data_IF_776530551031
#
_entry.id   IF_776530551031
#
_cell.length_a   1.000
_cell.length_b   1.000
_cell.length_c   1.000
_cell.angle_alpha   90.00
_cell.angle_beta   90.00
_cell.angle_gamma   90.00
#
_symmetry.space_group_name_H-M   'P 1'
#
loop_
_entity.id
_entity.type
_entity.pdbx_description
1 polymer ?
#
# COMPACT_ATOMS: atom_id res chain seq x y z
N UNK A 1 -49.37 46.55 68.07
CA UNK A 1 -48.09 46.16 68.17
C UNK A 1 -47.95 45.18 66.56
N UNK A 2 -47.50 46.75 65.36
CA UNK A 2 -47.28 45.88 63.71
C UNK A 2 -45.91 45.37 63.67
N UNK A 3 -45.90 44.17 63.12
CA UNK A 3 -44.48 43.46 62.92
C UNK A 3 -44.00 43.80 61.58
N UNK A 4 -43.09 44.37 61.27
CA UNK A 4 -42.24 45.18 60.34
C UNK A 4 -42.37 43.93 59.34
N UNK A 5 -42.56 44.31 57.67
CA UNK A 5 -41.99 43.55 56.71
C UNK A 5 -40.36 43.67 56.05
N UNK A 6 -40.01 42.39 56.05
CA UNK A 6 -38.47 42.44 56.12
C UNK A 6 -38.36 42.47 54.63
N UNK A 7 -37.94 43.17 53.25
CA UNK A 7 -37.38 43.02 52.20
C UNK A 7 -36.18 42.03 51.77
N UNK A 8 -36.42 40.71 50.99
CA UNK A 8 -35.75 40.31 50.60
C UNK A 8 -34.49 40.74 49.37
N UNK A 9 -33.42 40.51 48.99
CA UNK A 9 -32.76 40.51 47.87
C UNK A 9 -33.29 40.18 46.62
N UNK A 10 -33.48 40.72 45.40
CA UNK A 10 -33.88 40.14 44.14
C UNK A 10 -32.31 39.48 43.34
N UNK A 11 -32.63 38.02 43.16
CA UNK A 11 -31.49 37.04 42.71
C UNK A 11 -31.14 37.75 41.38
N UNK A 12 -29.90 37.63 40.39
CA UNK A 12 -29.71 38.06 39.09
C UNK A 12 -29.79 37.15 38.78
N UNK A 13 -30.76 37.53 37.32
CA UNK A 13 -30.98 36.62 35.40
C UNK A 13 -29.58 37.12 35.08
N UNK A 14 -28.59 35.80 34.37
CA UNK A 14 -28.03 35.83 34.06
C UNK A 14 -28.75 35.80 32.48
N UNK A 15 -28.81 36.48 31.81
CA UNK A 15 -29.31 36.58 30.29
C UNK A 15 -28.19 35.61 29.61
N UNK A 16 -28.26 34.99 28.68
CA UNK A 16 -27.20 34.48 27.90
C UNK A 16 -27.20 35.16 26.85
N UNK A 17 -26.45 36.03 26.03
CA UNK A 17 -27.08 36.84 25.03
C UNK A 17 -26.69 35.54 23.74
N UNK A 18 -27.77 35.32 22.88
CA UNK A 18 -27.66 34.55 21.77
C UNK A 18 -26.60 34.66 20.68
N UNK A 19 -26.23 35.81 20.82
CA UNK A 19 -25.34 36.31 19.83
C UNK A 19 -23.54 35.65 20.09
N UNK A 20 -22.92 35.18 21.50
CA UNK A 20 -22.07 34.31 22.10
C UNK A 20 -22.82 32.87 20.72
N UNK A 21 -23.61 32.15 21.44
CA UNK A 21 -24.10 30.77 20.69
C UNK A 21 -23.84 30.48 19.30
N UNK A 22 -24.36 32.06 18.78
CA UNK A 22 -24.12 31.54 17.36
C UNK A 22 -22.39 32.00 16.44
N UNK A 23 -21.40 32.51 17.58
CA UNK A 23 -20.53 32.24 16.81
C UNK A 23 -19.85 31.16 17.38
N UNK A 24 -20.04 30.83 18.42
CA UNK A 24 -19.66 29.61 18.96
C UNK A 24 -19.67 28.64 18.10
N UNK A 25 -21.10 28.49 17.46
CA UNK A 25 -21.44 27.58 16.62
C UNK A 25 -20.71 27.41 14.93
N UNK A 26 -20.37 28.45 14.67
CA UNK A 26 -20.34 29.52 13.66
C UNK A 26 -18.15 28.85 13.38
N UNK A 27 -17.79 28.96 14.64
CA UNK A 27 -16.48 28.95 14.52
C UNK A 27 -15.99 26.98 14.98
N UNK A 28 -16.94 26.64 15.25
CA UNK A 28 -16.85 25.33 15.75
C UNK A 28 -17.01 24.27 14.06
N UNK A 29 -18.17 24.98 13.43
CA UNK A 29 -18.62 24.94 12.29
C UNK A 29 -17.14 24.72 10.98
N UNK A 30 -16.71 26.08 11.13
CA UNK A 30 -15.69 26.22 10.23
C UNK A 30 -14.28 25.50 10.74
N UNK A 31 -14.01 25.03 12.04
CA UNK A 31 -12.83 24.12 12.81
C UNK A 31 -13.34 23.25 11.90
N UNK A 32 -14.23 22.52 12.38
CA UNK A 32 -14.83 21.18 11.43
C UNK A 32 -14.40 21.16 9.58
N UNK A 33 -15.13 22.14 8.94
CA UNK A 33 -15.04 22.28 7.51
C UNK A 33 -13.14 22.36 7.76
N UNK A 34 -12.14 23.10 8.24
CA UNK A 34 -10.79 22.57 7.91
C UNK A 34 -10.15 21.82 8.34
N UNK A 35 -11.36 21.07 9.47
CA UNK A 35 -10.00 19.13 9.52
C UNK A 35 -10.85 18.37 8.44
N UNK A 36 -12.09 18.53 8.33
CA UNK A 36 -12.44 17.59 6.71
C UNK A 36 -11.79 18.07 5.59
N UNK A 37 -11.17 19.12 5.36
CA UNK A 37 -10.62 19.28 4.37
C UNK A 37 -8.88 19.08 4.49
N UNK A 38 -8.54 18.73 5.32
CA UNK A 38 -7.06 18.60 5.40
C UNK A 38 -6.66 17.04 5.65
N UNK A 39 -7.86 15.96 5.90
CA UNK A 39 -7.51 14.56 6.38
C UNK A 39 -7.59 14.47 4.36
N UNK A 40 -6.97 14.85 3.28
CA UNK A 40 -7.35 14.38 2.40
C UNK A 40 -5.51 14.24 1.40
N UNK A 41 -4.77 14.65 2.25
CA UNK A 41 -3.47 14.40 1.93
C UNK A 41 -2.97 13.19 2.35
N UNK A 42 -3.17 12.67 1.15
CA UNK A 42 -2.52 11.25 -0.02
C UNK A 42 -1.38 10.64 1.08
N UNK A 43 -1.56 9.54 1.06
CA UNK A 43 -0.60 8.31 1.19
C UNK A 43 -0.10 7.92 -0.02
N UNK A 44 0.79 8.72 -0.86
CA UNK A 44 1.36 8.05 -1.43
C UNK A 44 2.35 7.07 -1.26
N UNK A 45 1.42 5.65 -1.85
CA UNK A 45 2.36 4.64 -1.52
C UNK A 45 3.33 4.51 -2.56
N UNK A 46 4.24 5.06 -1.79
CA UNK A 46 6.15 4.85 -1.97
C UNK A 46 6.31 3.69 -2.62
N UNK A 47 5.89 2.75 -2.38
CA UNK A 47 6.18 0.84 -2.88
C UNK A 47 6.00 0.49 -4.03
N UNK A 48 6.41 -0.03 -4.89
CA UNK A 48 6.07 0.04 -6.05
C UNK A 48 7.50 -0.11 -7.59
N UNK A 49 6.79 0.51 -8.47
CA UNK A 49 8.07 0.62 -9.85
C UNK A 49 7.91 1.89 -9.30
N UNK A 50 9.30 2.35 -10.27
CA UNK A 50 9.96 3.11 -10.43
C UNK A 50 10.26 3.66 -11.18
N UNK A 51 9.81 3.91 -12.82
CA UNK A 51 10.31 4.12 -13.84
C UNK A 51 11.14 5.50 -14.11
N UNK A 52 12.30 4.98 -14.98
CA UNK A 52 13.12 6.31 -15.03
C UNK A 52 13.83 6.75 -13.94
N UNK A 53 13.65 6.02 -12.42
CA UNK A 53 15.06 6.29 -11.33
C UNK A 53 15.52 5.48 -11.39
N UNK A 54 16.78 5.49 -11.15
CA UNK A 54 17.81 5.04 -10.41
C UNK A 54 17.83 5.47 -8.74
N UNK A 55 17.57 4.37 -8.18
CA UNK A 55 18.12 4.24 -6.72
C UNK A 55 19.90 4.16 -6.51
N UNK A 56 20.43 5.05 -6.32
CA UNK A 56 21.52 5.51 -6.20
C UNK A 56 22.10 4.83 -4.81
N UNK A 57 23.28 3.84 -5.00
CA UNK A 57 23.86 3.34 -3.68
C UNK A 57 23.05 2.28 -3.06
N UNK A 58 23.42 1.78 -2.61
CA UNK A 58 22.88 0.61 -1.81
C UNK A 58 22.95 -1.20 -1.79
N UNK A 59 23.82 -1.07 -2.98
CA UNK A 59 23.75 -2.09 -3.88
C UNK A 59 25.04 -2.75 -3.07
N UNK A 60 24.67 -4.26 -2.57
CA UNK A 60 25.10 -5.67 -2.32
C UNK A 60 25.15 -6.63 -3.06
N UNK A 61 24.06 -6.96 -3.97
CA UNK A 61 23.89 -7.35 -4.91
C UNK A 61 23.63 -7.47 -6.19
N UNK A 62 24.02 -8.09 -7.44
CA UNK A 62 23.90 -8.13 -8.47
C UNK A 62 23.79 -9.11 -9.66
N UNK A 63 22.99 -8.89 -10.48
CA UNK A 63 23.12 -9.87 -11.79
C UNK A 63 22.82 -9.33 -13.14
N UNK A 64 22.86 -10.12 -14.66
CA UNK A 64 22.46 -9.81 -15.75
C UNK A 64 21.07 -10.71 -15.41
N UNK A 65 20.28 -9.89 -15.88
CA UNK A 65 18.60 -10.10 -16.20
C UNK A 65 18.57 -10.55 -17.44
N UNK A 66 18.67 -12.09 -17.90
CA UNK A 66 18.65 -12.30 -19.34
C UNK A 66 17.48 -13.01 -19.80
N UNK A 67 16.46 -13.15 -18.78
CA UNK A 67 15.02 -13.45 -18.80
C UNK A 67 14.29 -12.31 -19.87
N UNK A 68 12.95 -12.94 -20.75
CA UNK A 68 12.18 -11.98 -21.59
C UNK A 68 11.76 -10.70 -20.68
N UNK A 69 11.98 -11.46 -19.26
CA UNK A 69 11.14 -9.87 -18.59
C UNK A 69 12.06 -9.41 -17.78
N UNK A 70 12.97 -8.59 -17.91
CA UNK A 70 14.34 -8.68 -17.01
C UNK A 70 13.50 -8.35 -15.53
N UNK A 71 12.61 -7.01 -15.69
CA UNK A 71 12.28 -6.82 -14.64
C UNK A 71 11.32 -7.15 -13.55
N UNK A 72 11.01 -8.43 -14.19
CA UNK A 72 10.27 -9.52 -13.35
C UNK A 72 11.11 -9.95 -12.81
N UNK A 73 12.17 -10.50 -13.42
CA UNK A 73 13.83 -11.32 -12.70
C UNK A 73 13.79 -10.64 -11.36
N UNK A 74 14.23 -8.90 -11.91
CA UNK A 74 15.00 -8.34 -10.78
C UNK A 74 14.01 -8.44 -9.72
N UNK A 75 12.72 -8.15 -10.08
CA UNK A 75 11.33 -8.42 -9.11
C UNK A 75 11.43 -9.53 -7.69
N UNK A 76 11.25 -10.74 -8.88
CA UNK A 76 11.19 -12.11 -8.01
C UNK A 76 12.98 -12.53 -7.05
N UNK A 77 13.79 -11.85 -7.65
CA UNK A 77 14.86 -12.23 -6.76
C UNK A 77 15.00 -11.29 -5.76
N UNK A 78 14.91 -9.91 -6.16
CA UNK A 78 14.22 -8.71 -4.67
C UNK A 78 13.13 -9.85 -3.68
N UNK A 79 12.29 -9.93 -4.21
CA UNK A 79 11.31 -10.83 -3.11
C UNK A 79 11.75 -12.13 -2.83
N UNK A 80 12.82 -12.59 -3.03
CA UNK A 80 12.82 -14.06 -3.00
C UNK A 80 14.25 -13.99 -2.03
N UNK A 81 14.66 -12.75 -1.73
CA UNK A 81 15.96 -11.89 -0.86
C UNK A 81 15.17 -11.31 0.45
N UNK A 82 15.73 -11.56 2.16
CA UNK A 82 15.43 -11.13 2.87
C UNK A 82 15.95 -9.92 2.73
N UNK A 83 17.21 -9.63 2.39
CA UNK A 83 17.39 -7.99 2.69
C UNK A 83 17.27 -7.52 1.74
N UNK A 84 16.91 -7.65 0.52
CA UNK A 84 16.78 -6.88 -0.78
C UNK A 84 15.19 -5.59 -0.28
N UNK A 85 15.36 -4.74 -0.26
CA UNK A 85 14.53 -3.82 0.17
C UNK A 85 14.04 -2.92 -1.45
N UNK A 86 15.08 -2.77 -2.34
CA UNK A 86 14.72 -2.00 -3.27
C UNK A 86 15.91 -2.64 -4.89
N UNK A 87 15.20 -2.75 -5.95
CA UNK A 87 16.43 -2.91 -7.09
C UNK A 87 16.60 -1.26 -7.66
N UNK A 88 17.48 -1.53 -8.93
CA UNK A 88 17.64 -0.78 -9.78
C UNK A 88 17.74 -1.72 -11.09
N UNK A 89 16.94 -1.79 -12.30
CA UNK A 89 17.52 -2.31 -13.34
C UNK A 89 17.76 -1.09 -14.48
N UNK A 90 19.03 -2.18 -14.67
CA UNK A 90 19.91 -0.91 -15.60
C UNK A 90 19.68 -1.48 -17.09
N UNK A 91 19.20 -0.64 -17.85
CA UNK A 91 19.08 -1.16 -19.18
C UNK A 91 20.34 -1.54 -20.06
N UNK A 92 20.28 -2.40 -20.95
CA UNK A 92 20.69 -2.96 -21.87
C UNK A 92 21.46 -2.06 -22.84
N UNK A 93 23.08 -2.18 -23.17
CA UNK A 93 23.91 -1.11 -23.82
C UNK A 93 24.65 -0.32 -22.86
N UNK A 94 23.59 -0.08 -21.33
CA UNK A 94 24.45 1.13 -20.63
C UNK A 94 26.22 -0.03 -20.29
N UNK A 95 25.84 -0.74 -19.26
CA UNK A 95 26.88 -1.68 -18.38
C UNK A 95 27.27 -2.94 -19.39
N UNK A 96 26.86 -3.37 -19.98
CA UNK A 96 26.89 -4.95 -21.10
C UNK A 96 26.24 -4.71 -21.95
N UNK A 97 26.07 -5.76 -22.60
CA UNK A 97 24.87 -6.18 -24.19
C UNK A 97 23.27 -6.43 -23.13
N UNK A 98 23.63 -6.76 -22.40
CA UNK A 98 22.32 -7.64 -21.14
C UNK A 98 21.87 -6.14 -20.17
N UNK A 99 20.63 -6.28 -20.10
CA UNK A 99 20.43 -5.67 -18.52
C UNK A 99 21.05 -6.26 -17.27
N UNK A 100 21.42 -5.20 -16.18
CA UNK A 100 21.83 -5.56 -15.35
C UNK A 100 21.13 -5.57 -13.87
N UNK A 101 20.87 -6.14 -13.45
CA UNK A 101 19.86 -5.94 -12.01
C UNK A 101 20.83 -5.88 -10.57
N UNK A 102 20.40 -4.81 -9.83
CA UNK A 102 21.13 -4.17 -8.96
C UNK A 102 20.15 -4.47 -7.52
N UNK A 103 19.94 -5.32 -6.63
CA UNK A 103 19.42 -5.45 -5.49
C UNK A 103 19.78 -5.02 -4.16
N UNK A 104 18.97 -4.13 -3.54
CA UNK A 104 20.02 -2.71 -2.51
C UNK A 104 18.93 -3.28 -1.23
N UNK A 105 19.66 -2.80 -0.39
CA UNK A 105 19.18 -3.27 1.07
C UNK A 105 18.81 -1.98 1.85
N UNK A 106 19.39 -0.72 1.83
CA UNK A 106 19.18 0.57 2.61
C UNK A 106 20.17 1.77 1.96
N UNK A 107 19.95 2.65 2.25
CA UNK A 107 20.93 4.07 1.93
C UNK A 107 20.86 4.28 0.60
N UNK A 108 20.01 4.23 -0.21
CA UNK A 108 20.05 4.84 -1.57
C UNK A 108 19.48 6.31 -1.82
N UNK A 109 19.68 6.59 -2.88
CA UNK A 109 19.14 8.17 -3.01
C UNK A 109 18.48 7.85 -4.08
N UNK A 110 17.33 8.72 -4.51
CA UNK A 110 16.72 8.23 -5.60
C UNK A 110 16.66 9.55 -6.54
N UNK A 111 17.45 9.21 -7.52
CA UNK A 111 17.81 10.19 -9.03
C UNK A 111 16.85 9.56 -9.84
N UNK A 112 16.28 10.77 -10.89
CA UNK A 112 16.04 10.61 -12.63
C UNK A 112 16.61 10.24 -12.94
N UNK A 113 16.86 9.17 -13.90
CA UNK A 113 17.99 8.69 -14.89
C UNK A 113 16.80 7.54 -15.67
N UNK A 114 16.60 8.13 -17.26
CA UNK A 114 15.69 7.60 -18.01
C UNK A 114 16.19 6.14 -18.65
N UNK A 115 17.51 5.72 -18.42
CA UNK A 115 18.07 4.73 -18.43
C UNK A 115 17.86 3.17 -17.49
N UNK A 116 17.24 3.56 -16.55
CA UNK A 116 17.22 2.64 -15.26
C UNK A 116 15.37 1.98 -14.97
N UNK A 117 15.63 1.72 -14.28
CA UNK A 117 14.15 1.65 -13.84
C UNK A 117 14.09 0.50 -12.85
N UNK A 118 13.69 1.28 -11.65
CA UNK A 118 13.73 0.68 -9.90
C UNK A 118 12.26 0.70 -9.73
N UNK A 119 12.91 -0.16 -8.40
CA UNK A 119 11.36 -1.08 -8.03
C UNK A 119 11.89 -0.89 -6.35
N UNK A 120 10.94 -0.40 -5.57
CA UNK A 120 11.04 0.08 -3.88
C UNK A 120 10.06 -1.68 -3.59
N UNK A 121 10.74 -2.54 -3.12
CA UNK A 121 10.13 -3.59 -2.60
C UNK A 121 8.64 -3.28 -1.71
N UNK A 122 7.40 -3.61 -2.12
CA UNK A 122 6.64 -3.38 -1.53
C UNK A 122 6.87 -4.79 -0.24
N UNK A 123 7.30 -4.07 0.57
CA UNK A 123 7.55 -5.08 2.25
C UNK A 123 6.36 -5.92 2.22
N UNK A 124 6.19 -6.56 2.64
CA UNK A 124 4.96 -6.98 3.59
C UNK A 124 4.04 -8.15 2.75
N UNK A 125 4.57 -9.11 1.74
CA UNK A 125 3.69 -10.05 1.38
C UNK A 125 4.04 -11.17 1.83
N UNK A 126 5.13 -11.08 2.60
CA UNK A 126 5.32 -12.79 3.70
C UNK A 126 5.90 -12.39 5.17
N UNK A 127 5.11 -12.79 5.95
CA UNK A 127 5.51 -12.90 7.15
C UNK A 127 6.83 -13.34 7.65
N UNK A 128 7.49 -12.75 8.22
CA UNK A 128 8.99 -13.00 8.44
C UNK A 128 9.00 -14.99 9.40
N UNK A 129 9.39 -15.60 8.94
CA UNK A 129 9.86 -16.98 9.35
C UNK A 129 10.83 -16.81 10.39
N UNK A 130 10.07 -16.92 11.79
CA UNK A 130 10.85 -17.86 12.82
C UNK A 130 10.89 -16.60 13.59
N UNK A 131 10.14 -15.35 13.42
CA UNK A 131 9.69 -14.50 14.38
C UNK A 131 7.71 -14.49 14.89
N UNK A 132 8.01 -14.02 16.19
CA UNK A 132 7.18 -13.65 16.70
C UNK A 132 6.44 -12.17 17.43
N UNK A 133 5.23 -11.87 17.47
CA UNK A 133 5.15 -10.44 17.98
C UNK A 133 4.83 -10.40 19.89
N UNK A 134 5.21 -9.69 20.22
CA UNK A 134 5.33 -9.78 21.88
C UNK A 134 3.96 -9.65 22.08
N UNK A 135 3.23 -10.20 23.03
CA UNK A 135 2.19 -9.91 23.44
C UNK A 135 1.14 -10.54 23.19
N UNK A 136 -0.48 -10.49 23.83
CA UNK A 136 -1.60 -11.07 23.04
C UNK A 136 -2.20 -10.83 22.11
N UNK A 137 -1.34 -9.96 21.24
CA UNK A 137 -2.95 -9.15 20.50
C UNK A 137 -3.82 -8.66 20.94
N UNK A 138 -4.97 -8.29 19.58
CA UNK A 138 -6.27 -7.27 20.11
C UNK A 138 -7.17 -8.56 20.31
N UNK A 139 -6.89 -9.59 18.79
CA UNK A 139 -7.66 -10.46 18.74
C UNK A 139 -7.00 -11.73 18.37
N UNK A 140 -7.53 -12.61 18.16
CA UNK A 140 -7.05 -14.05 17.33
C UNK A 140 -8.13 -15.30 16.59
N UNK A 141 -7.85 -15.59 15.81
CA UNK A 141 -8.13 -16.60 15.01
C UNK A 141 -7.74 -18.13 14.63
N UNK A 142 -8.28 -19.01 14.89
CA UNK A 142 -7.46 -20.35 14.19
C UNK A 142 -8.16 -20.89 13.25
N UNK A 143 -7.34 -21.91 12.59
CA UNK A 143 -7.84 -22.64 11.75
C UNK A 143 -8.18 -23.91 12.13
N UNK A 144 -9.32 -24.77 11.58
CA UNK A 144 -9.49 -25.90 12.12
C UNK A 144 -9.53 -27.01 11.16
N UNK A 145 -8.76 -26.60 10.03
CA UNK A 145 -7.99 -27.70 8.90
C UNK A 145 -7.07 -27.08 9.14
N UNK A 146 -5.11 -28.05 8.43
CA UNK A 146 -4.04 -28.10 8.72
C UNK A 146 -3.83 -27.32 7.07
N UNK A 147 -4.61 -26.49 6.88
CA UNK A 147 -4.42 -25.54 5.72
C UNK A 147 -3.90 -23.75 6.10
N UNK A 148 -4.68 -23.41 7.35
CA UNK A 148 -3.98 -22.59 7.76
C UNK A 148 -2.69 -21.93 7.31
N UNK A 149 -2.75 -20.54 7.00
CA UNK A 149 -0.91 -19.90 6.53
C UNK A 149 -0.87 -18.27 6.88
N UNK A 150 0.56 -17.85 7.14
CA UNK A 150 0.99 -16.42 6.89
C UNK A 150 0.43 -15.36 6.20
N UNK A 151 -0.39 -16.06 4.97
CA UNK A 151 -1.15 -15.86 4.03
C UNK A 151 -2.02 -15.53 4.41
N UNK A 152 -3.20 -16.66 4.86
CA UNK A 152 -4.38 -15.95 5.29
C UNK A 152 -4.39 -14.89 6.65
N UNK A 153 -3.67 -15.18 7.58
CA UNK A 153 -3.54 -14.21 8.47
C UNK A 153 -3.38 -12.59 8.02
N UNK A 154 -2.45 -12.45 7.05
CA UNK A 154 -2.67 -11.37 6.20
C UNK A 154 -4.02 -11.11 6.07
N UNK A 155 -4.57 -11.32 4.83
CA UNK A 155 -5.83 -11.26 4.53
C UNK A 155 -6.77 -10.87 5.61
N UNK A 156 -6.52 -11.24 6.43
CA UNK A 156 -7.65 -10.87 7.83
C UNK A 156 -7.46 -9.83 8.57
N UNK A 157 -6.27 -9.84 8.52
CA UNK A 157 -5.70 -8.39 9.19
C UNK A 157 -5.46 -7.77 8.02
N UNK A 158 -5.66 -7.24 6.75
CA UNK A 158 -5.73 -6.74 5.62
C UNK A 158 -7.15 -6.28 6.13
N UNK A 159 -8.47 -7.08 6.15
CA UNK A 159 -9.58 -6.45 6.04
C UNK A 159 -10.49 -5.88 7.51
N UNK A 160 -9.59 -5.92 8.57
CA UNK A 160 -9.87 -5.43 9.77
C UNK A 160 -9.16 -4.12 9.69
N UNK A 161 -10.11 -3.26 9.85
CA UNK A 161 -9.35 -1.33 9.75
C UNK A 161 -8.41 -1.16 10.79
N UNK A 162 -8.32 -2.27 12.39
CA UNK A 162 -7.88 -1.99 13.52
C UNK A 162 -6.01 -2.66 13.47
N UNK A 163 -6.28 -3.27 12.29
CA UNK A 163 -4.85 -4.68 12.52
C UNK A 163 -3.65 -3.49 11.59
N UNK A 164 -2.64 -3.88 12.34
CA UNK A 164 -1.30 -3.06 11.54
C UNK A 164 -0.34 -3.91 12.06
N UNK A 165 -0.58 -4.95 12.06
CA UNK A 165 0.49 -6.40 12.26
C UNK A 165 -0.05 -7.69 13.00
N UNK A 166 0.43 -8.98 12.57
CA UNK A 166 -0.07 -10.51 12.69
C UNK A 166 0.94 -11.09 12.95
N UNK A 167 0.85 -11.99 14.00
CA UNK A 167 1.69 -13.34 13.57
C UNK A 167 0.65 -14.59 13.21
N UNK A 168 1.20 -15.64 12.18
CA UNK A 168 0.76 -16.79 12.15
C UNK A 168 1.61 -17.67 12.93
N UNK A 169 1.20 -18.66 14.03
CA UNK A 169 1.26 -19.62 14.58
C UNK A 169 1.49 -20.96 13.78
N UNK A 170 2.20 -21.59 13.34
CA UNK A 170 2.10 -23.23 13.01
C UNK A 170 1.11 -23.93 13.77
N UNK A 171 0.70 -24.94 12.87
CA UNK A 171 -0.05 -26.15 13.40
C UNK A 171 0.96 -26.71 14.59
N UNK A 172 0.97 -26.90 15.60
CA UNK A 172 1.62 -27.64 16.84
C UNK A 172 3.08 -26.82 17.46
N UNK A 173 2.97 -25.95 17.00
CA UNK A 173 4.43 -24.65 17.36
C UNK A 173 3.71 -24.13 18.91
N UNK A 174 2.51 -24.01 18.77
CA UNK A 174 1.58 -24.19 20.39
C UNK A 174 0.81 -24.95 20.75
N UNK A 175 0.26 -25.31 21.89
CA UNK A 175 -0.50 -25.96 22.79
C UNK A 175 -1.85 -24.75 22.92
N UNK A 176 -3.10 -25.63 22.13
CA UNK A 176 -4.34 -24.60 22.50
C UNK A 176 -5.31 -25.50 21.66
N UNK A 177 -6.40 -24.64 21.54
CA UNK A 177 -7.78 -25.07 20.87
C UNK A 177 -7.54 -25.13 19.41
N UNK A 178 -6.61 -24.67 18.96
CA UNK A 178 -6.29 -24.63 17.30
C UNK A 178 -4.80 -24.95 17.14
N UNK A 179 -4.36 -25.83 18.03
CA UNK A 179 -2.74 -26.54 17.69
C UNK A 179 -3.01 -27.47 16.38
N UNK A 180 -4.04 -27.52 16.01
CA UNK A 180 -4.60 -28.72 14.48
C UNK A 180 -4.02 -28.12 13.41
N UNK A 181 -4.72 -26.73 13.38
CA UNK A 181 -4.46 -25.90 11.95
C UNK A 181 -4.20 -24.48 12.38
N UNK A 182 -3.84 -24.56 12.87
CA UNK A 182 -2.37 -23.28 13.37
C UNK A 182 -3.25 -21.87 13.61
N UNK A 183 -2.83 -20.71 13.70
CA UNK A 183 -3.59 -19.60 14.21
C UNK A 183 -2.84 -18.31 13.72
N UNK A 184 -3.69 -17.47 13.39
CA UNK A 184 -3.58 -15.87 13.99
C UNK A 184 -3.52 -15.15 15.04
N UNK A 185 -2.27 -14.77 15.03
CA UNK A 185 -2.64 -13.40 16.19
C UNK A 185 -2.85 -11.80 15.64
N UNK A 186 -3.55 -10.98 16.05
CA UNK A 186 -3.69 -9.76 15.51
C UNK A 186 -2.99 -8.35 16.47
N UNK A 187 -2.65 -7.31 15.91
CA UNK A 187 -1.90 -6.30 15.98
C UNK A 187 -2.55 -4.60 16.04
N UNK A 188 -2.75 -4.05 16.94
CA UNK A 188 -3.53 -2.89 16.50
C UNK A 188 -1.95 -1.68 16.75
N UNK A 189 -1.27 -1.77 16.85
CA UNK A 189 0.02 -1.49 17.04
C UNK A 189 1.02 -2.23 16.32
N UNK A 190 2.32 -1.69 16.46
CA UNK A 190 3.54 -2.51 15.96
C UNK A 190 4.18 -3.20 16.93
N UNK A 191 3.93 -4.33 17.30
CA UNK A 191 4.95 -4.45 18.84
C UNK A 191 6.35 -4.92 18.42
N UNK A 192 7.03 -5.28 19.48
CA UNK A 192 8.63 -5.78 18.99
C UNK A 192 8.64 -7.49 18.87
N UNK A 193 9.32 -7.80 18.14
CA UNK A 193 9.05 -8.47 17.17
C UNK A 193 10.55 -9.69 17.87
N UNK A 194 10.60 -10.73 18.26
CA UNK A 194 11.64 -11.80 18.47
C UNK A 194 11.54 -12.83 17.76
N UNK A 195 12.61 -13.77 17.93
CA UNK A 195 13.03 -15.23 17.31
C UNK A 195 12.09 -15.90 18.12
N UNK A 196 11.50 -16.78 17.23
CA UNK A 196 10.80 -18.09 17.96
C UNK A 196 10.39 -18.69 16.79
N UNK A 197 10.44 -20.00 16.92
CA UNK A 197 10.60 -20.98 15.95
C UNK A 197 8.73 -21.28 15.56
N UNK A 198 8.48 -22.02 14.08
CA UNK A 198 7.11 -21.89 14.30
C UNK A 198 5.80 -21.12 14.29
N UNK A 199 6.80 -19.78 14.14
CA UNK A 199 6.14 -18.39 13.84
C UNK A 199 6.44 -17.52 12.65
N UNK A 200 5.65 -16.65 12.57
CA UNK A 200 5.95 -15.85 11.21
C UNK A 200 5.10 -14.70 11.57
N UNK A 201 5.90 -13.83 11.62
CA UNK A 201 5.35 -11.99 11.58
C UNK A 201 5.26 -11.01 10.81
N UNK A 202 4.38 -10.04 10.36
CA UNK A 202 3.82 -9.26 9.37
C UNK A 202 3.76 -8.07 9.88
N UNK A 203 3.22 -7.53 9.11
CA UNK A 203 2.73 -5.73 9.22
C UNK A 203 1.62 -5.45 7.84
N UNK A 204 0.62 -4.66 8.19
CA UNK A 204 -0.55 -4.05 7.64
C UNK A 204 0.44 -2.58 7.08
N UNK A 205 1.28 -2.36 6.12
CA UNK A 205 1.95 -1.44 5.92
C UNK A 205 1.52 0.13 5.82
N UNK A 206 -0.01 0.19 5.01
CA UNK A 206 -0.39 1.52 5.10
C UNK A 206 -0.95 1.62 6.20
N UNK A 207 -0.73 0.94 7.52
CA UNK A 207 -1.52 1.45 8.37
C UNK A 207 -0.08 1.62 9.55
N UNK A 208 0.99 1.70 9.43
CA UNK A 208 2.07 2.01 10.06
C UNK A 208 2.82 3.18 9.71
N UNK A 209 2.60 3.84 10.59
CA UNK A 209 3.48 5.06 10.29
C UNK A 209 5.04 5.17 10.33
N UNK A 210 5.69 5.38 9.38
CA UNK A 210 7.09 5.02 9.88
C UNK A 210 7.43 6.43 9.67
N UNK A 211 8.67 7.40 11.00
CA UNK A 211 9.34 8.23 10.68
C UNK A 211 10.18 8.34 9.92
N UNK A 212 9.99 8.65 8.04
CA UNK A 212 11.16 9.12 7.92
C UNK A 212 11.28 10.44 8.31
N UNK A 213 12.38 11.04 8.78
CA UNK A 213 12.40 12.18 9.35
C UNK A 213 12.89 13.23 7.96
N UNK A 214 12.10 13.51 7.84
CA UNK A 214 12.20 14.23 6.10
C UNK A 214 13.64 14.74 5.78
N UNK A 215 14.48 14.48 4.87
CA UNK A 215 15.85 15.08 4.96
C UNK A 215 15.20 16.59 4.20
N UNK A 216 15.80 17.33 4.24
CA UNK A 216 15.47 18.55 3.86
C UNK A 216 15.98 18.63 2.46
N UNK A 217 14.72 18.56 1.88
CA UNK A 217 14.65 18.38 0.21
C UNK A 217 14.87 20.13 -0.73
N UNK A 218 15.71 21.17 -0.41
CA UNK A 218 15.67 22.20 -1.60
C UNK A 218 15.32 21.76 -3.06
N UNK A 219 14.34 21.80 -3.04
CA UNK A 219 13.42 21.50 -4.78
C UNK A 219 13.97 23.12 -5.42
N UNK A 220 15.57 22.91 -6.30
CA UNK A 220 15.50 23.85 -7.34
C UNK A 220 14.77 24.03 -8.25
N UNK A 221 14.84 25.47 -8.92
CA UNK A 221 13.58 25.45 -9.89
C UNK A 221 13.92 25.19 -11.19
N UNK A 222 13.06 24.48 -12.05
CA UNK A 222 13.45 24.32 -13.63
C UNK A 222 14.02 22.72 -13.82
N UNK A 223 13.28 22.23 -13.82
CA UNK A 223 13.04 21.31 -15.12
C UNK A 223 11.90 20.29 -15.49
N UNK A 224 10.83 20.59 -15.88
CA UNK A 224 9.58 20.13 -16.39
C UNK A 224 9.82 19.03 -17.29
N UNK A 225 10.29 18.03 -16.83
CA UNK A 225 9.90 16.36 -17.69
C UNK A 225 8.53 16.05 -17.83
N UNK A 226 8.30 16.17 -19.31
CA UNK A 226 7.58 15.87 -20.22
C UNK A 226 7.55 13.95 -20.10
N UNK A 227 7.09 13.63 -19.36
CA UNK A 227 6.83 11.97 -19.28
C UNK A 227 5.80 11.87 -18.66
N UNK A 228 4.44 11.59 -19.37
CA UNK A 228 2.76 11.61 -19.32
C UNK A 228 2.52 11.46 -17.76
N UNK A 229 1.87 12.28 -17.34
CA UNK A 229 1.14 12.25 -16.43
C UNK A 229 -0.44 11.98 -16.47
N UNK A 230 -0.42 11.20 -17.86
CA UNK A 230 -2.02 11.17 -17.61
C UNK A 230 -2.28 9.82 -17.19
N UNK A 231 -1.86 8.76 -17.00
CA UNK A 231 -2.32 7.43 -16.16
C UNK A 231 -3.05 7.43 -15.29
N UNK A 232 -4.16 7.23 -14.51
CA UNK A 232 -4.44 7.09 -12.95
C UNK A 232 -4.12 5.71 -12.82
N UNK A 233 -3.40 4.76 -12.12
CA UNK A 233 -3.26 3.42 -11.09
C UNK A 233 -3.73 3.07 -10.10
N UNK A 234 -4.94 2.26 -10.72
CA UNK A 234 -5.86 1.73 -9.52
C UNK A 234 -5.66 0.11 -9.27
N UNK A 235 -4.65 -0.16 -8.17
CA UNK A 235 -4.48 -1.21 -7.53
C UNK A 235 -6.11 -1.92 -7.02
N UNK A 236 -5.79 -3.01 -7.04
CA UNK A 236 -7.50 -3.97 -6.58
C UNK A 236 -8.73 -3.43 -6.99
N UNK A 237 -8.47 -2.97 -8.17
CA UNK A 237 -9.78 -2.07 -8.42
C UNK A 237 -10.11 -3.02 -10.08
N UNK A 238 -11.12 -2.72 -10.12
CA UNK A 238 -12.37 -3.42 -11.35
C UNK A 238 -12.83 -2.22 -11.80
N UNK A 239 -13.02 -1.72 -13.20
CA UNK A 239 -13.86 -1.07 -14.24
C UNK A 239 -14.23 -1.96 -15.07
N UNK A 240 -15.86 -2.23 -14.19
CA UNK A 240 -16.66 -3.25 -15.41
C UNK A 240 -16.97 -2.66 -16.48
N UNK A 241 -16.83 -3.67 -17.55
CA UNK A 241 -17.98 -3.15 -18.78
C UNK A 241 -17.08 -2.20 -19.91
N UNK A 242 -17.47 -1.75 -21.00
CA UNK A 242 -17.18 -0.73 -21.84
C UNK A 242 -16.29 -1.81 -22.48
N UNK A 243 -15.77 -2.77 -22.05
CA UNK A 243 -14.61 -3.55 -23.11
C UNK A 243 -14.84 -3.75 -24.57
N UNK A 244 -14.00 -3.04 -25.58
CA UNK A 244 -13.65 -3.40 -26.58
C UNK A 244 -12.72 -4.12 -27.55
N UNK A 245 -11.70 -4.57 -26.72
CA UNK A 245 -10.73 -5.31 -26.77
C UNK A 245 -10.12 -6.27 -25.82
N UNK A 246 -9.42 -7.57 -25.64
CA UNK A 246 -8.52 -8.35 -24.85
C UNK A 246 -7.95 -8.90 -25.17
N UNK A 247 -6.72 -9.12 -24.32
CA UNK A 247 -5.69 -10.50 -24.90
C UNK A 247 -4.91 -10.76 -23.57
N UNK A 248 -4.37 -11.83 -23.86
CA UNK A 248 -3.30 -12.57 -22.89
C UNK A 248 -2.10 -11.68 -22.53
N UNK A 249 -1.52 -11.21 -21.42
CA UNK A 249 -0.72 -11.23 -20.71
C UNK A 249 0.58 -11.88 -20.43
N UNK A 250 1.08 -12.69 -21.00
CA UNK A 250 2.00 -13.69 -21.06
C UNK A 250 3.06 -13.43 -19.76
N UNK A 251 3.19 -12.15 -19.34
CA UNK A 251 4.08 -12.04 -18.34
C UNK A 251 3.91 -11.63 -17.32
N UNK A 252 2.27 -11.45 -17.22
CA UNK A 252 1.15 -11.61 -15.94
C UNK A 252 1.70 -10.16 -15.41
N UNK A 253 2.19 -8.58 -16.42
CA UNK A 253 2.37 -7.51 -16.14
C UNK A 253 1.16 -6.45 -16.69
N UNK A 254 0.57 -6.07 -15.55
CA UNK A 254 -0.44 -4.94 -16.13
C UNK A 254 -0.06 -4.36 -16.84
N UNK A 255 0.84 -3.49 -16.89
CA UNK A 255 1.60 -2.57 -17.48
C UNK A 255 1.55 -2.87 -18.93
N UNK A 256 1.66 -3.74 -19.78
CA UNK A 256 1.40 -4.42 -21.09
C UNK A 256 -0.56 -4.15 -21.31
N UNK A 257 -1.14 -4.06 -20.26
CA UNK A 257 -2.44 -2.98 -20.55
C UNK A 257 -2.20 -2.06 -20.85
N UNK A 258 -1.43 -0.95 -20.04
CA UNK A 258 -1.15 0.33 -19.97
C UNK A 258 -0.73 0.52 -21.12
N UNK A 259 0.38 -0.04 -21.76
CA UNK A 259 1.22 0.33 -23.13
C UNK A 259 -0.10 0.50 -23.92
N UNK A 260 -0.60 -1.12 -24.28
CA UNK A 260 -1.68 -0.87 -25.36
C UNK A 260 -2.73 -0.15 -25.09
N UNK A 261 -3.20 0.35 -23.91
CA UNK A 261 -4.12 1.45 -23.91
C UNK A 261 -3.77 2.96 -24.20
N UNK A 262 -2.22 2.98 -24.10
CA UNK A 262 -1.81 4.56 -24.09
C UNK A 262 -1.54 4.37 -25.90
N UNK A 263 -0.76 2.87 -26.62
CA UNK A 263 -1.01 3.46 -27.96
C UNK A 263 -2.16 3.39 -28.86
N UNK A 264 -3.68 3.00 -28.19
CA UNK A 264 -4.74 3.13 -28.70
C UNK A 264 -5.47 4.28 -28.64
N UNK A 265 -5.59 4.99 -29.58
CA UNK A 265 -6.50 6.61 -29.30
C UNK A 265 -8.18 6.11 -29.19
N UNK A 266 -8.72 4.89 -29.10
CA UNK A 266 -10.20 4.56 -28.66
C UNK A 266 -9.99 4.56 -27.21
N UNK A 267 -8.33 4.11 -26.51
CA UNK A 267 -8.51 3.09 -25.15
C UNK A 267 -8.67 4.57 -24.07
N UNK A 268 -9.29 4.57 -23.52
CA UNK A 268 -9.94 4.93 -22.01
C UNK A 268 -9.13 4.75 -20.81
N UNK A 269 -9.44 3.11 -20.65
CA UNK A 269 -9.06 2.64 -19.64
C UNK A 269 -8.87 1.20 -20.07
N UNK A 270 -8.32 0.48 -19.07
CA UNK A 270 -7.79 -0.94 -19.11
C UNK A 270 -8.22 -1.40 -17.26
N UNK A 271 -8.27 -2.89 -17.42
CA UNK A 271 -8.33 -3.95 -16.58
C UNK A 271 -7.53 -4.95 -16.45
N UNK A 272 -6.38 -5.19 -16.44
CA UNK A 272 -5.90 -6.17 -15.97
C UNK A 272 -6.71 -7.38 -14.98
N UNK A 273 -6.61 -8.21 -14.79
CA UNK A 273 -7.59 -9.62 -14.26
C UNK A 273 -6.48 -10.46 -14.35
N UNK A 274 -5.72 -10.68 -12.66
CA UNK A 274 -4.13 -11.93 -12.40
C UNK A 274 -4.69 -12.65 -13.14
N UNK A 275 -3.50 -14.00 -13.12
CA UNK A 275 -3.57 -15.08 -13.77
C UNK A 275 -4.61 -15.92 -13.03
N UNK A 276 -4.55 -17.57 -13.55
CA UNK A 276 -5.34 -18.17 -12.88
C UNK A 276 -7.01 -18.34 -13.02
N UNK A 277 -7.58 -16.84 -13.31
CA UNK A 277 -8.62 -16.49 -12.99
C UNK A 277 -9.74 -16.70 -14.86
N UNK A 278 -8.73 -15.98 -15.33
CA UNK A 278 -9.46 -15.93 -16.87
C UNK A 278 -8.44 -16.68 -17.94
N UNK A 279 -7.49 -17.15 -17.93
CA UNK A 279 -6.23 -18.64 -18.37
C UNK A 279 -5.41 -18.64 -17.54
N UNK A 280 -4.40 -19.84 -17.75
CA UNK A 280 -3.23 -19.97 -16.96
C UNK A 280 -2.40 -18.09 -16.94
N UNK A 281 -2.23 -17.24 -17.84
CA UNK A 281 -1.87 -15.85 -17.61
C UNK A 281 -2.82 -15.09 -16.99
N UNK A 282 -2.44 -13.53 -16.96
CA UNK A 282 -3.37 -12.79 -17.14
C UNK A 282 -4.03 -12.29 -18.16
N UNK A 283 -5.03 -11.39 -17.80
CA UNK A 283 -5.59 -10.86 -19.47
C UNK A 283 -6.25 -9.31 -19.32
N UNK A 284 -5.49 -9.08 -20.01
CA UNK A 284 -5.86 -7.65 -20.33
C UNK A 284 -6.80 -7.10 -20.84
N UNK A 285 -8.09 -6.08 -20.51
CA UNK A 285 -8.83 -5.74 -21.37
C UNK A 285 -9.19 -4.10 -21.38
N UNK A 286 -8.86 -3.80 -22.69
CA UNK A 286 -9.08 -2.38 -22.99
C UNK A 286 -9.98 -1.96 -23.46
N UNK A 287 -10.66 -0.85 -22.52
CA UNK A 287 -12.10 -0.08 -22.54
C UNK A 287 -12.01 1.51 -23.15
N UNK A 288 -13.25 1.87 -23.88
CA UNK A 288 -13.48 2.86 -24.57
C UNK A 288 -13.98 3.90 -23.74
N UNK A 289 -14.57 3.99 -22.42
CA UNK A 289 -14.53 4.66 -21.12
C UNK A 289 -13.82 3.90 -19.77
N UNK A 290 -14.46 4.97 -18.83
CA UNK A 290 -13.95 4.73 -17.53
C UNK A 290 -15.58 4.52 -16.76
N UNK A 291 -15.46 3.21 -15.95
CA UNK A 291 -16.46 3.34 -16.11
C UNK A 291 -16.76 3.15 -14.03
N UNK A 292 -17.75 2.93 -13.36
CA UNK A 292 -17.93 2.81 -11.42
C UNK A 292 -16.66 2.14 -11.14
N UNK A 293 -15.93 2.51 -10.17
CA UNK A 293 -14.54 1.60 -9.50
C UNK A 293 -15.19 0.57 -8.52
N UNK A 294 -14.97 -0.99 -9.14
CA UNK A 294 -15.25 -1.88 -8.01
C UNK A 294 -14.24 -2.22 -7.11
N UNK A 295 -13.84 -3.03 -6.08
CA UNK A 295 -13.01 -2.98 -5.14
C UNK A 295 -13.16 -4.49 -5.93
N UNK A 296 -12.06 -5.48 -6.17
CA UNK A 296 -11.61 -6.18 -6.82
C UNK A 296 -10.21 -6.44 -6.36
N UNK A 297 -9.32 -7.58 -5.62
CA UNK A 297 -8.16 -7.51 -5.22
C UNK A 297 -7.39 -8.93 -6.26
N UNK A 298 -8.21 -9.24 -7.46
CA UNK A 298 -8.12 -10.28 -8.46
C UNK A 298 -7.59 -8.68 -9.65
N UNK A 299 -7.50 -8.07 -9.37
CA UNK A 299 -7.69 -6.86 -10.87
C UNK A 299 -6.22 -5.87 -10.32
N UNK A 300 -6.22 -5.12 -11.39
CA UNK A 300 -5.19 -3.88 -11.52
C UNK A 300 -5.66 -2.94 -12.45
N UNK A 301 -6.42 -1.85 -12.41
CA UNK A 301 -6.69 -1.27 -13.43
C UNK A 301 -5.92 0.05 -13.51
N UNK A 302 -6.21 1.07 -14.64
CA UNK A 302 -5.67 2.14 -15.14
C UNK A 302 -6.56 3.17 -16.32
N UNK A 303 -6.99 4.51 -16.21
CA UNK A 303 -7.09 5.14 -16.76
C UNK A 303 -6.28 6.49 -17.06
N UNK A 304 -6.41 6.49 -18.51
CA UNK A 304 -5.83 6.94 -19.65
C UNK A 304 -6.81 8.68 -19.63
N UNK A 305 -5.86 9.98 -19.32
CA UNK A 305 -6.28 11.38 -19.65
C UNK A 305 -6.20 11.55 -20.92
#
# INVERSE_FOLDING_TARGET
>A
MIPQLRRHPAMPTYIFSTHGLVRLAFLLAVLTLLVVLASSAWSQDIAGDWPGYNFLGGDYRNFPALSNAPLNECEQACMDDPECRAFTLVDAGVQGANPVCWLKDSEFEIQVNSRTNSWLKPLYYSAVQGTNFRGPGYDNMGFHDRTGSSFDCRVYCENDPRCKAFTFVEPGAESGEYAAGGMCRFYGEVPEAHQMAGHHSGLVYERVAFRVDPPNLTVGPEHTSQYDSDEVFLPNVNLPGMDYANFEVTSNNYRECSTACAEDPDCRAYTYVRPGLQGTYGRCWLKTGVSARVADNNTASGILR
#
